data_IF_131570104268
#
_entry.id   IF_131570104268
#
_cell.length_a   1.000
_cell.length_b   1.000
_cell.length_c   1.000
_cell.angle_alpha   90.00
_cell.angle_beta   90.00
_cell.angle_gamma   90.00
#
_symmetry.space_group_name_H-M   'P 1'
#
loop_
_entity.id
_entity.type
_entity.pdbx_description
1 polymer ?
#
# COMPACT_ATOMS: atom_id res chain seq x y z
N UNK A 1 -11.30 -19.55 41.44
CA UNK A 1 -10.51 -18.93 40.55
C UNK A 1 -10.12 -19.99 39.81
N UNK A 2 -10.24 -19.61 38.62
CA UNK A 2 -10.00 -20.87 37.66
C UNK A 2 -9.42 -20.17 36.63
N UNK A 3 -7.60 -20.52 36.37
CA UNK A 3 -7.02 -19.73 35.45
C UNK A 3 -7.15 -19.93 33.79
N UNK A 4 -6.87 -19.22 33.09
CA UNK A 4 -6.69 -18.82 31.82
C UNK A 4 -6.27 -20.52 31.50
N UNK A 5 -7.23 -21.13 30.44
CA UNK A 5 -6.03 -22.22 29.82
C UNK A 5 -5.34 -21.68 28.79
N UNK A 6 -4.13 -22.96 28.55
CA UNK A 6 -3.34 -22.04 27.43
C UNK A 6 -4.19 -22.73 26.29
N UNK A 7 -4.14 -21.73 25.19
CA UNK A 7 -4.62 -21.44 23.96
C UNK A 7 -3.87 -22.91 22.95
N UNK A 8 -4.08 -23.53 21.77
CA UNK A 8 -3.08 -24.32 20.93
C UNK A 8 -2.10 -23.67 20.61
N UNK A 9 -1.11 -24.51 20.91
CA UNK A 9 0.60 -24.01 20.71
C UNK A 9 0.23 -23.98 18.85
N UNK A 10 0.40 -23.11 18.37
CA UNK A 10 0.67 -23.42 16.54
C UNK A 10 2.35 -23.74 16.58
N UNK A 11 1.52 -24.81 16.34
CA UNK A 11 3.46 -25.28 16.30
C UNK A 11 3.49 -24.87 14.17
N UNK A 12 4.79 -24.70 14.03
CA UNK A 12 5.52 -24.12 13.03
C UNK A 12 5.56 -25.75 11.97
N UNK A 13 5.03 -25.53 11.05
CA UNK A 13 5.88 -26.84 9.79
C UNK A 13 7.07 -26.27 9.94
N UNK A 14 8.19 -27.45 10.13
CA UNK A 14 9.56 -27.64 9.74
C UNK A 14 9.50 -26.86 8.16
N UNK A 15 10.25 -25.92 7.89
CA UNK A 15 10.51 -25.23 7.02
C UNK A 15 10.81 -26.21 5.73
N UNK A 16 9.66 -26.39 5.14
CA UNK A 16 9.74 -27.44 4.02
C UNK A 16 10.79 -26.96 3.17
N UNK A 17 11.46 -27.92 2.06
CA UNK A 17 12.41 -27.69 1.91
C UNK A 17 11.99 -26.49 0.42
N UNK A 18 12.53 -25.21 0.43
CA UNK A 18 12.21 -24.15 -0.79
C UNK A 18 12.92 -25.25 -1.90
N UNK A 19 12.10 -25.88 -2.22
CA UNK A 19 12.54 -26.06 -3.96
C UNK A 19 12.34 -24.57 -4.78
N UNK A 20 14.14 -24.50 -4.94
CA UNK A 20 14.14 -23.48 -6.05
C UNK A 20 13.32 -23.51 -7.14
N UNK A 21 12.27 -22.91 -7.93
CA UNK A 21 11.15 -22.90 -9.50
C UNK A 21 9.89 -23.14 -9.47
N UNK A 22 9.14 -22.96 -8.21
CA UNK A 22 7.99 -22.78 -7.90
C UNK A 22 7.80 -21.31 -8.29
N UNK A 23 6.94 -20.59 -8.79
CA UNK A 23 7.03 -18.76 -9.22
C UNK A 23 6.41 -18.62 -7.75
N UNK A 24 6.91 -17.69 -6.10
CA UNK A 24 6.48 -17.03 -5.49
C UNK A 24 7.25 -15.46 -5.69
N UNK A 25 6.99 -14.73 -5.90
CA UNK A 25 7.54 -13.41 -6.90
C UNK A 25 7.63 -12.94 -5.52
N UNK A 26 8.76 -13.27 -4.82
CA UNK A 26 9.47 -12.18 -3.95
C UNK A 26 10.61 -11.47 -4.30
N UNK A 27 10.46 -10.01 -3.88
CA UNK A 27 11.51 -8.85 -4.15
C UNK A 27 12.73 -9.48 -3.75
N UNK A 28 13.21 -10.15 -2.69
CA UNK A 28 14.44 -10.24 -1.57
C UNK A 28 14.61 -11.62 -1.15
N UNK A 29 13.52 -12.80 -1.16
CA UNK A 29 13.59 -13.57 -0.65
C UNK A 29 13.49 -13.88 0.83
N UNK A 30 12.39 -12.77 0.90
CA UNK A 30 11.73 -13.01 2.64
C UNK A 30 10.24 -12.78 2.04
N UNK A 31 9.86 -14.32 3.25
CA UNK A 31 8.83 -14.90 2.76
C UNK A 31 7.60 -13.83 4.27
N UNK A 32 6.28 -13.60 4.01
CA UNK A 32 5.44 -13.14 5.14
C UNK A 32 3.86 -13.84 5.04
N UNK A 33 3.61 -13.80 6.18
CA UNK A 33 2.40 -14.77 6.49
C UNK A 33 1.45 -13.57 6.46
N UNK A 34 0.43 -14.25 5.68
CA UNK A 34 -0.79 -13.45 5.66
C UNK A 34 -1.76 -14.51 5.98
N UNK A 35 -3.23 -13.65 6.18
CA UNK A 35 -4.52 -14.50 6.55
C UNK A 35 -5.10 -14.14 5.07
N UNK A 36 -6.50 -14.94 5.04
CA UNK A 36 -7.46 -14.85 3.83
C UNK A 36 -7.57 -13.92 3.61
N UNK A 37 -8.14 -13.48 2.34
CA UNK A 37 -9.11 -12.05 2.22
C UNK A 37 -10.57 -12.17 2.99
N UNK A 38 -10.37 -10.90 3.98
CA UNK A 38 -12.03 -11.25 4.49
C UNK A 38 -13.14 -10.89 3.46
N UNK A 39 -14.42 -10.89 3.77
CA UNK A 39 -15.15 -10.62 3.04
C UNK A 39 -14.97 -9.18 2.42
N UNK A 40 -15.62 -9.31 0.67
CA UNK A 40 -15.13 -7.97 0.45
C UNK A 40 -15.93 -6.60 0.62
N UNK A 41 -17.38 -6.90 1.32
CA UNK A 41 -18.11 -5.97 1.80
C UNK A 41 -17.51 -6.08 3.76
N UNK A 42 -17.02 -6.20 4.56
CA UNK A 42 -16.61 -6.28 6.08
C UNK A 42 -16.59 -4.63 5.78
N UNK A 43 -16.67 -4.02 6.68
CA UNK A 43 -16.12 -2.49 7.28
C UNK A 43 -14.48 -2.73 7.48
N UNK A 44 -14.10 -1.42 7.06
CA UNK A 44 -12.50 -1.79 6.60
C UNK A 44 -12.23 0.19 7.26
N UNK A 45 -11.65 0.46 8.15
CA UNK A 45 -10.95 1.71 8.23
C UNK A 45 -10.08 2.34 6.89
N UNK A 46 -9.08 1.76 6.56
CA UNK A 46 -8.34 1.96 5.98
C UNK A 46 -7.66 0.57 4.74
N UNK A 47 -8.05 0.74 3.66
CA UNK A 47 -7.38 -0.35 2.72
C UNK A 47 -6.07 0.46 2.34
N UNK A 48 -4.88 -0.46 2.17
CA UNK A 48 -3.61 -0.41 2.26
C UNK A 48 -3.40 -0.79 0.43
N UNK A 49 -3.21 -0.74 -0.80
CA UNK A 49 -2.41 -1.37 -1.58
C UNK A 49 -0.84 -1.64 -1.95
N UNK A 50 0.15 -2.30 -1.14
CA UNK A 50 1.13 -2.47 -1.25
C UNK A 50 1.68 -2.85 -2.99
N UNK A 51 2.83 -2.01 -2.94
CA UNK A 51 3.39 -2.16 -4.48
C UNK A 51 4.44 -3.66 -4.75
N UNK A 52 5.17 -3.79 -5.70
CA UNK A 52 5.80 -5.28 -6.13
C UNK A 52 5.77 -5.39 -7.44
N UNK A 53 6.55 -6.43 -7.96
CA UNK A 53 6.15 -6.94 -9.01
C UNK A 53 4.95 -7.54 -9.10
N UNK A 54 4.58 -8.45 -7.96
CA UNK A 54 3.40 -9.39 -8.57
C UNK A 54 2.23 -8.08 -8.64
N UNK A 55 1.85 -7.17 -8.48
CA UNK A 55 0.46 -6.00 -8.82
C UNK A 55 0.27 -5.86 -10.01
N UNK A 56 1.43 -6.50 -10.82
CA UNK A 56 0.81 -6.72 -12.74
C UNK A 56 0.16 -7.81 -12.71
N UNK A 57 0.37 -9.05 -12.04
CA UNK A 57 -0.53 -9.98 -12.63
C UNK A 57 -1.81 -9.80 -11.26
N UNK A 58 -1.57 -9.32 -10.17
CA UNK A 58 -3.02 -8.81 -9.47
C UNK A 58 -3.87 -7.90 -9.96
N UNK A 59 -3.76 -6.78 -10.83
CA UNK A 59 -4.01 -6.18 -11.71
C UNK A 59 -4.78 -7.14 -12.77
N UNK A 60 -4.22 -8.28 -13.46
CA UNK A 60 -5.11 -8.97 -14.35
C UNK A 60 -6.30 -9.93 -14.03
N UNK A 61 -6.10 -9.97 -12.60
CA UNK A 61 -7.08 -10.52 -12.00
C UNK A 61 -8.03 -10.16 -11.52
N UNK A 62 -9.25 -10.68 -12.09
CA UNK A 62 -10.55 -10.07 -12.23
C UNK A 62 -11.53 -10.53 -10.89
N UNK A 63 -11.59 -11.36 -10.01
CA UNK A 63 -11.61 -11.76 -8.78
C UNK A 63 -10.78 -10.55 -7.96
N UNK A 64 -9.87 -10.99 -7.90
CA UNK A 64 -8.81 -9.64 -6.79
C UNK A 64 -9.21 -7.99 -7.53
N UNK A 65 -9.84 -8.01 -8.54
CA UNK A 65 -9.53 -6.54 -8.76
C UNK A 65 -11.07 -6.09 -8.47
N UNK A 66 -12.27 -7.00 -8.62
CA UNK A 66 -13.44 -6.78 -8.18
C UNK A 66 -13.65 -6.82 -6.68
N UNK A 67 -12.56 -7.66 -6.00
CA UNK A 67 -12.42 -7.54 -4.20
C UNK A 67 -12.21 -6.08 -4.00
N UNK A 68 -11.17 -5.82 -4.57
CA UNK A 68 -10.22 -4.14 -4.09
C UNK A 68 -11.55 -3.51 -4.46
N UNK A 69 -12.25 -3.77 -5.34
CA UNK A 69 -13.36 -2.41 -5.99
C UNK A 69 -14.05 -2.00 -4.62
N UNK A 70 -14.53 -3.21 -4.09
CA UNK A 70 -15.94 -3.69 -3.15
C UNK A 70 -15.14 -2.99 -1.87
N UNK A 71 -13.97 -3.72 -1.71
CA UNK A 71 -13.51 -2.93 -0.43
C UNK A 71 -13.21 -1.51 -0.11
N UNK A 72 -12.64 -1.11 -1.15
CA UNK A 72 -12.53 0.06 -1.01
C UNK A 72 -13.67 0.75 -1.42
N UNK A 73 -14.41 0.90 -1.54
CA UNK A 73 -16.08 1.43 -1.19
C UNK A 73 -16.77 1.32 -0.10
N UNK A 74 -16.09 -0.26 0.75
CA UNK A 74 -16.30 -0.31 2.18
C UNK A 74 -15.16 0.85 3.19
N UNK A 75 -14.37 0.93 2.49
CA UNK A 75 -13.30 1.80 3.34
C UNK A 75 -13.52 3.33 3.55
N UNK A 76 -13.03 3.58 5.01
CA UNK A 76 -12.88 5.08 4.83
C UNK A 76 -12.39 5.75 3.98
N UNK A 77 -11.10 5.28 4.09
CA UNK A 77 -9.95 5.71 3.55
C UNK A 77 -9.26 4.41 2.59
N UNK A 78 -8.98 4.62 1.57
CA UNK A 78 -7.86 3.82 0.58
C UNK A 78 -6.77 4.22 0.65
N UNK A 79 -5.44 3.76 0.48
CA UNK A 79 -4.12 3.92 -0.12
C UNK A 79 -3.21 2.86 -0.50
N UNK A 80 -2.69 3.97 -1.71
CA UNK A 80 -1.44 3.04 -1.81
C UNK A 80 -0.20 3.42 -1.94
N UNK A 81 1.19 2.57 -1.87
CA UNK A 81 2.58 2.83 -2.18
C UNK A 81 2.91 1.88 -3.02
N UNK A 82 3.68 2.92 -3.70
CA UNK A 82 4.88 2.36 -4.90
C UNK A 82 3.92 2.17 -5.84
N UNK A 83 4.01 0.50 -6.47
CA UNK A 83 3.59 0.40 -7.82
C UNK A 83 1.72 -0.55 -7.47
N UNK A 84 1.65 -0.39 -6.48
CA UNK A 84 0.29 -0.82 -5.65
C UNK A 84 -0.85 0.22 -5.99
N UNK A 85 -0.79 1.80 -6.52
CA UNK A 85 -1.41 2.06 -7.64
C UNK A 85 -2.22 1.70 -8.54
N UNK A 86 -1.53 0.75 -9.38
CA UNK A 86 -2.11 -0.02 -10.55
C UNK A 86 -3.22 -0.80 -10.48
N UNK A 87 -3.26 -1.76 -8.89
CA UNK A 87 -3.91 -2.28 -8.32
C UNK A 87 -5.46 -1.46 -8.21
N UNK A 88 -5.10 -0.77 -7.64
CA UNK A 88 -6.16 0.59 -7.73
C UNK A 88 -6.82 0.86 -9.04
N UNK A 89 -6.01 1.06 -9.83
CA UNK A 89 -6.47 1.91 -10.78
C UNK A 89 -7.03 0.44 -11.77
N UNK A 90 -6.86 -0.18 -12.31
CA UNK A 90 -7.48 -1.65 -12.31
C UNK A 90 -8.52 -1.55 -11.89
N UNK A 91 -9.25 -1.30 -10.70
CA UNK A 91 -10.19 -0.94 -10.06
C UNK A 91 -11.41 -0.08 -10.18
N UNK A 92 -10.69 0.71 -10.82
CA UNK A 92 -11.69 2.09 -11.30
C UNK A 92 -11.42 2.55 -9.89
N UNK A 93 -11.02 2.89 -8.65
CA UNK A 93 -11.17 3.70 -7.68
C UNK A 93 -10.42 5.06 -7.83
N UNK A 94 -9.64 4.58 -8.18
CA UNK A 94 -8.73 5.94 -9.19
C UNK A 94 -9.13 7.13 -9.87
N UNK A 95 -10.24 6.42 -10.60
CA UNK A 95 -10.53 7.16 -12.05
C UNK A 95 -11.04 8.93 -11.49
N UNK A 96 -10.41 9.97 -12.28
CA UNK A 96 -10.37 10.99 -12.52
C UNK A 96 -9.70 11.97 -10.91
N UNK A 97 -8.65 11.02 -10.30
CA UNK A 97 -7.65 11.24 -9.08
C UNK A 97 -6.41 11.65 -9.36
N UNK A 98 -6.22 12.76 -8.63
CA UNK A 98 -4.44 12.90 -8.11
C UNK A 98 -3.82 11.75 -7.69
N UNK A 99 -2.81 11.65 -8.39
CA UNK A 99 -2.21 10.27 -8.07
C UNK A 99 -0.75 10.13 -8.25
N UNK A 100 0.31 9.41 -7.29
CA UNK A 100 1.60 9.27 -7.45
C UNK A 100 1.67 7.58 -7.17
N UNK A 101 2.85 7.34 -8.15
CA UNK A 101 3.81 5.87 -7.76
C UNK A 101 4.79 5.88 -7.79
N UNK A 102 5.62 4.64 -7.95
CA UNK A 102 7.38 4.79 -8.20
C UNK A 102 7.45 5.48 -9.45
N UNK A 103 8.28 6.48 -9.64
CA UNK A 103 8.55 7.82 -10.46
C UNK A 103 8.78 6.76 -11.77
N UNK A 104 10.05 5.84 -11.49
CA UNK A 104 9.81 4.80 -13.32
C UNK A 104 8.84 4.70 -13.55
N UNK A 105 7.42 4.47 -13.09
CA UNK A 105 5.98 3.72 -13.33
C UNK A 105 5.21 4.98 -13.72
N UNK A 106 5.72 6.27 -13.73
CA UNK A 106 4.52 7.16 -13.66
C UNK A 106 3.98 7.37 -15.06
N UNK A 107 4.98 7.05 -16.32
CA UNK A 107 4.92 7.51 -17.65
C UNK A 107 3.85 5.77 -18.00
N UNK A 108 4.04 4.91 -17.48
CA UNK A 108 3.24 3.83 -17.76
C UNK A 108 2.08 3.93 -17.14
N UNK A 109 1.90 4.00 -15.40
CA UNK A 109 0.96 4.34 -15.06
C UNK A 109 -0.23 5.27 -16.00
N UNK A 110 0.12 6.66 -16.36
CA UNK A 110 -0.79 7.41 -17.05
C UNK A 110 -1.15 7.02 -18.68
N UNK A 111 -0.09 5.78 -19.00
CA UNK A 111 -0.51 5.81 -20.53
C UNK A 111 -1.50 4.65 -20.51
N UNK A 112 -1.17 3.56 -19.23
CA UNK A 112 -2.61 2.30 -19.00
C UNK A 112 -3.80 3.01 -18.58
N UNK A 113 -3.80 3.94 -17.79
CA UNK A 113 -4.87 4.31 -17.25
C UNK A 113 -5.52 6.40 -17.41
N UNK A 114 -5.51 6.28 -18.70
CA UNK A 114 -5.90 7.59 -19.01
C UNK A 114 -6.85 9.03 -17.82
N UNK A 115 -7.37 7.85 -17.33
CA UNK A 115 -8.67 8.92 -16.38
C UNK A 115 -7.94 9.52 -15.23
N UNK A 116 -6.54 8.96 -14.65
CA UNK A 116 -5.66 9.49 -13.57
C UNK A 116 -5.20 11.15 -14.02
N UNK A 117 -5.05 11.36 -12.90
CA UNK A 117 -4.02 12.39 -13.07
C UNK A 117 -2.83 12.30 -12.43
N UNK A 118 -1.90 11.42 -12.82
CA UNK A 118 -0.43 11.35 -12.65
C UNK A 118 0.64 12.05 -12.23
N UNK A 119 1.04 12.28 -11.31
CA UNK A 119 2.11 13.61 -10.69
C UNK A 119 3.53 12.94 -10.45
N UNK A 120 4.43 13.05 -10.95
CA UNK A 120 5.88 12.32 -10.72
C UNK A 120 6.54 12.71 -9.83
N UNK A 121 6.03 14.10 -9.33
CA UNK A 121 7.15 14.67 -8.34
C UNK A 121 6.80 15.07 -6.87
N UNK A 122 5.56 14.52 -6.29
CA UNK A 122 5.12 14.68 -5.05
C UNK A 122 5.64 12.84 -4.30
N UNK A 123 5.77 13.14 -3.29
CA UNK A 123 6.34 12.13 -2.24
C UNK A 123 5.01 11.13 -1.81
N UNK A 124 3.97 12.27 -1.81
CA UNK A 124 2.86 11.70 -1.58
C UNK A 124 1.74 12.65 -1.84
N UNK A 125 0.65 11.94 -2.56
CA UNK A 125 -0.61 12.72 -2.67
C UNK A 125 -1.74 12.16 -1.85
N UNK A 126 -2.42 13.10 -1.42
CA UNK A 126 -3.94 13.04 -0.70
C UNK A 126 -4.91 13.73 -1.86
N UNK A 127 -5.59 12.93 -1.34
CA UNK A 127 -7.27 13.39 -2.58
C UNK A 127 -8.35 13.04 -1.91
N UNK A 128 -8.70 13.42 -0.85
CA UNK A 128 -10.23 12.88 0.05
C UNK A 128 -9.47 12.15 0.07
N UNK A 129 -10.48 10.98 0.33
CA UNK A 129 -10.57 10.11 0.45
C UNK A 129 -9.69 8.90 0.33
N UNK A 130 -8.58 9.00 -1.00
CA UNK A 130 -6.90 8.57 -1.75
C UNK A 130 -5.95 9.21 -1.04
N UNK A 131 -4.83 8.41 -1.02
CA UNK A 131 -3.67 9.10 -0.69
C UNK A 131 -2.58 8.06 -1.03
N UNK A 132 -2.05 8.28 -2.02
CA UNK A 132 -0.89 7.71 -2.69
C UNK A 132 0.36 8.43 -2.59
N UNK A 133 1.73 6.90 -2.36
CA UNK A 133 2.68 7.52 -1.91
C UNK A 133 3.54 6.95 -3.57
N UNK A 134 4.88 7.35 -3.46
CA UNK A 134 5.84 7.23 -4.61
C UNK A 134 6.46 6.02 -3.79
N UNK A 135 7.62 5.27 -4.15
CA UNK A 135 8.55 4.12 -4.29
C UNK A 135 9.41 4.09 -2.71
N UNK A 136 9.43 3.09 -1.96
CA UNK A 136 10.45 2.57 -1.32
C UNK A 136 10.10 3.54 0.12
N UNK A 137 10.68 4.27 0.53
CA UNK A 137 10.73 5.46 1.31
C UNK A 137 9.40 5.98 1.68
N UNK A 138 8.98 6.54 0.45
CA UNK A 138 7.86 7.67 0.86
C UNK A 138 6.75 6.86 1.11
N UNK A 139 6.64 5.48 1.09
CA UNK A 139 6.08 5.03 1.77
C UNK A 139 5.37 5.52 3.73
N UNK A 140 6.98 5.70 4.49
CA UNK A 140 6.97 6.05 5.75
C UNK A 140 6.49 7.22 5.83
N UNK A 141 6.54 8.60 4.63
CA UNK A 141 6.06 9.55 5.03
C UNK A 141 4.70 9.87 4.89
N UNK A 142 3.98 8.33 4.06
CA UNK A 142 2.46 8.53 3.95
C UNK A 142 2.44 7.74 5.17
N UNK A 143 2.92 7.08 6.02
CA UNK A 143 2.09 6.42 7.36
C UNK A 143 2.24 7.45 7.87
N UNK A 144 3.48 7.88 8.11
CA UNK A 144 3.22 9.23 9.45
C UNK A 144 2.31 10.40 8.65
N UNK A 145 2.12 10.61 7.75
CA UNK A 145 1.09 11.36 7.35
C UNK A 145 -0.19 11.07 7.66
N UNK A 146 -0.46 9.75 7.61
CA UNK A 146 -1.91 8.68 8.12
C UNK A 146 -1.97 9.26 9.79
N UNK A 147 -0.78 8.92 10.47
CA UNK A 147 -0.92 9.13 11.53
C UNK A 147 -1.40 10.90 12.08
N UNK A 148 -0.55 11.16 11.37
CA UNK A 148 -1.15 12.86 11.78
C UNK A 148 -2.45 13.38 11.47
N UNK A 149 -2.57 12.52 10.51
CA UNK A 149 -4.24 13.01 10.07
C UNK A 149 -5.19 12.39 10.96
N UNK A 150 -5.10 11.00 11.89
CA UNK A 150 -5.60 10.24 12.68
C UNK A 150 -6.15 10.84 14.13
N UNK A 151 -4.23 11.51 14.27
CA UNK A 151 -3.92 11.51 15.87
C UNK A 151 -3.35 12.61 16.13
N UNK A 152 -3.12 13.68 14.73
CA UNK A 152 -2.74 14.75 15.23
C UNK A 152 -1.10 14.81 15.44
N UNK A 153 -0.34 16.17 14.91
CA UNK A 153 0.91 16.07 14.83
C UNK A 153 1.96 16.33 15.75
N UNK A 154 1.24 15.79 17.34
CA UNK A 154 2.74 15.61 18.44
C UNK A 154 2.62 13.89 18.58
N UNK A 155 1.76 13.57 17.82
CA UNK A 155 1.87 11.94 18.42
C UNK A 155 2.49 11.37 16.49
N UNK A 156 2.15 12.13 15.66
CA UNK A 156 3.35 12.01 14.36
C UNK A 156 4.96 12.62 14.30
N UNK A 157 5.10 13.21 15.19
CA UNK A 157 6.44 13.60 15.62
C UNK A 157 7.17 12.62 16.61
N UNK A 158 6.15 11.76 17.65
CA UNK A 158 6.67 11.28 18.59
C UNK A 158 7.19 9.77 17.99
N UNK A 159 6.57 9.55 16.61
CA UNK A 159 6.52 8.36 15.98
C UNK A 159 7.66 8.70 15.21
N UNK A 160 8.09 9.69 14.04
CA UNK A 160 9.25 9.71 13.27
C UNK A 160 10.06 10.27 14.60
N UNK A 161 10.32 10.52 15.85
CA UNK A 161 11.39 10.49 16.65
C UNK A 161 12.00 9.11 16.55
N UNK A 162 10.93 8.23 17.14
CA UNK A 162 11.37 6.69 17.62
C UNK A 162 11.90 5.84 16.40
N UNK A 163 11.36 5.90 15.21
CA UNK A 163 12.10 5.94 13.93
C UNK A 163 13.45 6.84 13.75
N UNK A 164 13.97 7.53 14.20
CA UNK A 164 14.88 8.38 13.91
C UNK A 164 14.71 8.68 12.26
N UNK A 165 13.43 9.10 12.14
CA UNK A 165 12.86 9.78 10.35
C UNK A 165 12.62 10.90 10.90
N UNK A 166 12.46 12.07 9.50
CA UNK A 166 12.10 13.08 9.15
C UNK A 166 10.91 12.94 9.27
N UNK A 167 9.85 13.74 10.01
CA UNK A 167 8.33 13.87 9.92
C UNK A 167 7.99 13.94 8.47
N UNK A 168 8.36 15.13 7.90
CA UNK A 168 8.17 15.68 6.23
C UNK A 168 9.78 15.84 5.73
N UNK A 169 10.55 14.92 4.49
CA UNK A 169 11.18 15.36 3.48
C UNK A 169 11.11 16.40 2.98
N UNK A 170 12.48 17.25 2.80
CA UNK A 170 12.37 18.54 1.88
C UNK A 170 11.97 17.66 0.51
N UNK A 171 10.73 17.94 -0.07
CA UNK A 171 10.65 17.88 -1.87
C UNK A 171 11.78 17.57 -2.70
N UNK A 172 12.55 16.77 -3.38
CA UNK A 172 13.01 16.90 -4.51
C UNK A 172 12.19 17.56 -6.27
N UNK A 173 12.57 18.65 -5.69
CA UNK A 173 11.97 19.64 -6.93
C UNK A 173 13.63 19.59 -7.80
N UNK A 174 13.15 18.55 -9.09
CA UNK A 174 14.33 19.07 -10.07
C UNK A 174 13.60 20.23 -10.94
N UNK A 175 14.67 21.10 -10.49
CA UNK A 175 14.40 22.25 -11.15
C UNK A 175 14.80 22.11 -12.89
N UNK A 176 14.45 21.64 -14.02
CA UNK A 176 14.63 21.91 -15.21
C UNK A 176 15.38 22.78 -15.41
N UNK A 177 16.33 23.09 -15.83
CA UNK A 177 17.41 24.64 -16.60
C UNK A 177 16.50 24.38 -18.12
#
# INVERSE_FOLDING_TARGET
>A
MTGPRPGPAFALPPAGDCQPGRGDPELLGLALLAEPLPLPQEPCDTLIVAGGWGVYEAARDPELVAWVAARAAASRRVASVCTGAFLLAASGWLDGRRVVTHWTRCEQLAEQYPQLQVEANPIFINDGPVWTSAGVTAGIDLALALVEADLGRAVALEVARQLVVFLKRPGASRSSA
#
